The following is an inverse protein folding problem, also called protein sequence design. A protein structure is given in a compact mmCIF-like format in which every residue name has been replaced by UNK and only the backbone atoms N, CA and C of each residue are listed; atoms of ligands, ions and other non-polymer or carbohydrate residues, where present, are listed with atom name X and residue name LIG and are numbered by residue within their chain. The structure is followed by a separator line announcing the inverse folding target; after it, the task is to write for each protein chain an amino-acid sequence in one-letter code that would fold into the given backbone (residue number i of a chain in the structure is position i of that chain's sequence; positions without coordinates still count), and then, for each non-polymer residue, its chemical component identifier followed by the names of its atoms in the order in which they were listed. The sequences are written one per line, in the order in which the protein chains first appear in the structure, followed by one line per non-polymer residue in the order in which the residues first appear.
data_IF_046526400897
#
_entry.id   IF_046526400897
#
_cell.length_a   1.000
_cell.length_b   1.000
_cell.length_c   1.000
_cell.angle_alpha   90.00
_cell.angle_beta   90.00
_cell.angle_gamma   90.00
#
_symmetry.space_group_name_H-M   'P 1'
#
loop_
_entity.id
_entity.type
_entity.pdbx_description
1 polymer ?
#
# COMPACT_ATOMS: atom_id res chain seq x y z
N UNK A 1 -5.68 12.38 -11.13
CA UNK A 1 -6.73 11.63 -11.14
C UNK A 1 -7.18 10.02 -11.54
N UNK A 2 -7.29 9.64 -11.37
CA UNK A 2 -7.38 8.02 -11.84
C UNK A 2 -8.79 7.54 -12.65
N UNK A 3 -9.38 8.48 -12.76
CA UNK A 3 -10.54 8.44 -14.07
C UNK A 3 -10.00 9.21 -14.97
N UNK A 4 -9.24 10.31 -15.13
CA UNK A 4 -8.56 10.94 -16.69
C UNK A 4 -7.55 9.61 -17.53
N UNK A 5 -6.65 8.66 -15.99
CA UNK A 5 -6.17 7.66 -16.68
C UNK A 5 -6.76 6.43 -17.24
N UNK A 6 -7.81 6.17 -16.77
CA UNK A 6 -9.17 5.48 -17.79
C UNK A 6 -9.73 5.52 -18.61
N UNK A 7 -9.76 7.32 -18.85
CA UNK A 7 -10.24 7.71 -20.23
C UNK A 7 -11.77 8.18 -20.34
N UNK A 8 -12.17 7.69 -19.31
CA UNK A 8 -13.53 7.84 -19.17
C UNK A 8 -14.58 9.64 -18.61
N UNK A 9 -15.77 9.62 -19.07
CA UNK A 9 -16.21 10.94 -18.62
C UNK A 9 -16.62 10.87 -16.93
N UNK A 10 -16.85 12.32 -16.67
CA UNK A 10 -17.23 11.85 -15.27
C UNK A 10 -18.50 11.45 -14.70
N UNK A 11 -19.50 11.19 -15.34
CA UNK A 11 -20.79 10.50 -15.40
C UNK A 11 -20.68 8.94 -14.89
N UNK A 12 -19.71 8.58 -16.11
CA UNK A 12 -19.20 7.10 -16.17
C UNK A 12 -18.27 6.36 -14.93
N UNK A 13 -17.59 7.57 -14.18
CA UNK A 13 -16.78 7.70 -12.92
C UNK A 13 -17.81 7.46 -12.03
N UNK A 14 -18.75 8.94 -11.48
CA UNK A 14 -19.55 8.77 -10.28
C UNK A 14 -20.35 7.68 -10.30
N UNK A 15 -20.85 7.20 -11.20
CA UNK A 15 -22.10 6.14 -11.17
C UNK A 15 -21.42 4.73 -10.81
N UNK A 16 -20.16 4.21 -11.18
CA UNK A 16 -19.09 3.46 -10.88
C UNK A 16 -18.84 3.24 -9.46
N UNK A 17 -18.21 4.59 -8.80
CA UNK A 17 -18.02 4.35 -7.24
C UNK A 17 -18.83 5.09 -6.54
N UNK A 18 -20.11 5.27 -7.02
CA UNK A 18 -21.73 5.36 -6.01
C UNK A 18 -21.59 7.39 -5.44
N UNK A 19 -20.90 7.64 -6.12
CA UNK A 19 -21.42 9.47 -5.97
C UNK A 19 -21.82 9.95 -6.81
N UNK A 20 -22.66 10.78 -6.39
CA UNK A 20 -23.29 12.02 -7.52
C UNK A 20 -21.76 12.67 -8.42
N UNK A 21 -22.17 12.78 -9.91
CA UNK A 21 -21.32 13.55 -10.65
C UNK A 21 -20.94 14.84 -10.02
N UNK A 22 -21.77 15.82 -9.36
CA UNK A 22 -21.93 17.35 -8.91
C UNK A 22 -20.77 17.13 -7.49
N UNK A 23 -20.93 16.22 -7.04
CA UNK A 23 -19.91 15.34 -6.10
C UNK A 23 -18.77 15.28 -6.39
N UNK A 24 -18.55 14.18 -7.62
CA UNK A 24 -17.20 14.04 -7.87
C UNK A 24 -16.21 15.34 -8.96
N UNK A 25 -17.10 16.28 -9.32
CA UNK A 25 -16.82 17.19 -9.84
C UNK A 25 -16.02 18.43 -8.73
N UNK A 26 -17.06 18.78 -7.54
CA UNK A 26 -16.32 19.43 -6.54
C UNK A 26 -15.06 18.69 -5.88
N UNK A 27 -15.06 17.45 -5.59
CA UNK A 27 -13.58 16.71 -5.55
C UNK A 27 -12.39 16.51 -6.47
N UNK A 28 -12.37 16.90 -7.89
CA UNK A 28 -11.86 17.30 -8.63
C UNK A 28 -11.19 19.05 -9.02
N UNK A 29 -12.11 19.69 -8.01
CA UNK A 29 -11.68 20.52 -8.17
C UNK A 29 -10.90 21.34 -6.97
N UNK A 30 -10.53 20.45 -5.81
CA UNK A 30 -10.06 19.92 -4.63
C UNK A 30 -10.77 20.65 -3.46
N UNK A 31 -12.18 20.92 -3.94
CA UNK A 31 -12.67 21.82 -2.71
C UNK A 31 -13.04 20.95 -1.66
N UNK A 32 -12.60 19.80 -1.79
CA UNK A 32 -12.92 18.88 -0.23
C UNK A 32 -11.74 17.47 -0.63
N UNK A 33 -11.67 16.56 0.31
CA UNK A 33 -11.26 15.25 0.58
C UNK A 33 -11.56 14.30 -0.08
N UNK A 34 -11.76 13.25 -0.46
CA UNK A 34 -12.28 12.21 -0.52
C UNK A 34 -12.90 12.04 0.81
N UNK A 35 -13.76 11.01 1.00
CA UNK A 35 -13.97 9.89 2.10
C UNK A 35 -13.44 8.95 2.03
N UNK A 36 -13.35 7.79 3.21
CA UNK A 36 -12.88 6.43 3.39
C UNK A 36 -13.89 5.93 2.20
N UNK A 37 -14.69 6.06 2.38
CA UNK A 37 -15.78 5.40 1.65
C UNK A 37 -15.68 5.49 0.34
N UNK A 38 -15.05 6.85 -0.24
CA UNK A 38 -15.28 7.01 -1.63
C UNK A 38 -13.83 6.51 -2.01
N UNK A 39 -12.93 6.39 -1.43
CA UNK A 39 -11.61 6.17 -1.44
C UNK A 39 -11.46 4.10 -2.06
N UNK A 40 -12.20 3.53 -1.13
CA UNK A 40 -12.44 2.45 -1.30
C UNK A 40 -13.25 1.91 -2.16
N UNK A 41 -14.56 2.65 -2.83
CA UNK A 41 -15.25 2.71 -3.89
C UNK A 41 -14.69 2.90 -5.40
N UNK A 42 -13.43 3.84 -5.17
CA UNK A 42 -12.03 4.20 -6.36
C UNK A 42 -11.31 3.14 -6.10
N UNK A 43 -10.94 1.86 -5.28
CA UNK A 43 -10.05 1.02 -4.88
C UNK A 43 -10.72 -0.40 -5.42
N UNK A 44 -11.86 -0.50 -5.26
CA UNK A 44 -12.74 -1.69 -5.87
C UNK A 44 -13.00 -1.60 -7.39
N UNK A 45 -13.47 -0.46 -7.43
CA UNK A 45 -13.73 0.05 -8.64
C UNK A 45 -12.94 0.06 -10.14
N UNK A 46 -11.69 -0.15 -9.49
CA UNK A 46 -10.71 0.61 -10.95
C UNK A 46 -9.34 -0.71 -10.25
N UNK A 47 -9.65 -1.26 -9.43
CA UNK A 47 -7.95 -2.46 -9.27
C UNK A 47 -7.10 -1.73 -8.86
N UNK A 48 -7.74 -0.42 -8.12
CA UNK A 48 -6.34 0.22 -7.87
C UNK A 48 -5.86 0.58 -6.90
N UNK A 49 -4.57 0.66 -6.40
CA UNK A 49 -3.45 0.61 -5.35
C UNK A 49 -3.90 2.36 -4.27
N UNK A 50 -4.47 1.96 -3.06
CA UNK A 50 -4.81 2.80 -2.22
C UNK A 50 -3.59 3.46 -1.98
N UNK A 51 -2.34 2.67 -2.01
CA UNK A 51 -1.31 4.16 -1.49
C UNK A 51 -1.08 5.66 -2.80
N UNK A 52 -1.26 4.70 -4.05
CA UNK A 52 -1.33 4.99 -4.89
C UNK A 52 -2.33 6.27 -4.98
N UNK A 53 -3.34 6.17 -4.70
CA UNK A 53 -4.92 6.86 -4.48
C UNK A 53 -4.67 8.23 -3.60
N UNK A 54 -3.84 7.63 -2.40
CA UNK A 54 -3.79 8.64 -1.40
C UNK A 54 -2.24 9.37 -1.39
N UNK A 55 -1.25 8.77 -2.05
CA UNK A 55 0.20 9.70 -1.92
C UNK A 55 0.50 10.00 -3.73
N UNK A 56 -0.23 9.80 -4.61
CA UNK A 56 0.17 10.36 -5.72
C UNK A 56 1.85 9.91 -6.32
N UNK A 57 2.41 9.14 -6.01
CA UNK A 57 3.35 8.68 -6.53
C UNK A 57 3.15 7.47 -6.24
N UNK A 58 3.56 6.58 -7.97
CA UNK A 58 4.25 5.24 -8.14
C UNK A 58 5.73 5.33 -7.52
N UNK A 59 5.76 5.05 -6.43
CA UNK A 59 7.19 5.43 -5.79
C UNK A 59 8.03 4.18 -6.91
N UNK A 60 8.73 4.40 -7.30
CA UNK A 60 9.49 3.64 -8.08
C UNK A 60 10.34 2.42 -7.02
N UNK A 61 9.83 1.42 -6.98
CA UNK A 61 10.57 0.77 -6.06
C UNK A 61 10.52 1.08 -4.55
N UNK A 62 9.47 1.69 -4.17
CA UNK A 62 9.41 1.70 -1.89
C UNK A 62 8.12 2.15 -1.82
N UNK A 63 6.75 1.30 -1.76
CA UNK A 63 5.49 2.21 -0.54
C UNK A 63 6.18 3.12 -0.06
N UNK A 64 5.41 4.18 0.10
CA UNK A 64 5.49 5.88 0.01
C UNK A 64 5.33 5.33 2.23
N UNK A 65 4.78 4.50 2.76
CA UNK A 65 5.13 4.69 3.68
C UNK A 65 6.45 3.89 4.80
N UNK A 66 7.53 3.80 3.65
CA UNK A 66 8.87 2.67 3.93
C UNK A 66 8.38 1.65 4.11
N UNK A 67 7.40 0.89 3.77
CA UNK A 67 7.10 -0.68 3.70
C UNK A 67 8.35 -1.18 2.90
N UNK A 68 9.05 -1.84 3.28
CA UNK A 68 10.19 -2.47 2.88
C UNK A 68 9.83 -3.82 2.60
N UNK A 69 9.40 -4.26 1.08
CA UNK A 69 9.24 -5.55 0.84
C UNK A 69 10.19 -6.29 1.29
N UNK A 70 9.98 -7.59 2.30
CA UNK A 70 10.39 -8.63 3.07
C UNK A 70 10.54 -9.65 1.56
N UNK A 71 11.78 -10.04 1.73
CA UNK A 71 12.37 -11.22 0.52
C UNK A 71 11.98 -12.90 1.24
N UNK A 72 11.36 -13.49 0.63
CA UNK A 72 11.04 -15.14 1.19
C UNK A 72 12.23 -15.27 1.95
N UNK A 73 13.75 -15.29 1.88
CA UNK A 73 14.80 -15.47 3.01
C UNK A 73 14.37 -14.72 4.00
N UNK A 74 14.13 -13.56 4.29
CA UNK A 74 14.01 -12.93 5.66
C UNK A 74 12.47 -13.31 5.68
N UNK A 75 11.47 -13.55 5.13
CA UNK A 75 10.06 -14.02 5.86
C UNK A 75 9.86 -15.40 6.19
N UNK A 76 10.93 -16.46 5.56
CA UNK A 76 11.09 -17.54 6.28
C UNK A 76 11.97 -17.23 7.08
N UNK A 77 12.89 -16.51 7.54
CA UNK A 77 13.89 -16.52 8.81
C UNK A 77 12.38 -16.46 10.03
N UNK A 78 11.73 -15.63 9.61
CA UNK A 78 10.58 -14.89 10.75
C UNK A 78 9.99 -15.82 10.95
N UNK A 79 9.33 -16.53 9.91
CA UNK A 79 8.49 -17.84 9.98
C UNK A 79 9.30 -18.79 10.83
N UNK A 80 10.44 -18.86 10.90
CA UNK A 80 10.94 -20.28 11.68
C UNK A 80 11.53 -20.27 13.32
N UNK A 81 11.82 -18.67 13.00
CA UNK A 81 12.17 -18.23 14.41
C UNK A 81 10.97 -17.91 15.29
N UNK A 82 9.84 -17.79 15.36
CA UNK A 82 8.82 -17.31 15.97
C UNK A 82 8.55 -18.72 16.66
N UNK A 83 8.88 -19.94 16.01
CA UNK A 83 8.55 -21.65 16.25
C UNK A 83 9.55 -21.87 17.44
N UNK A 84 10.96 -20.91 17.71
CA UNK A 84 11.69 -21.79 18.39
C UNK A 84 11.82 -21.23 19.59
N UNK A 85 12.24 -21.97 20.63
CA UNK A 85 12.40 -21.47 21.83
C UNK A 85 13.15 -20.50 22.34
N UNK A 86 13.16 -19.30 23.48
CA UNK A 86 13.44 -17.96 23.74
C UNK A 86 15.42 -18.50 23.69
N UNK A 87 15.18 -19.62 24.57
CA UNK A 87 16.89 -19.78 24.34
C UNK A 87 17.69 -19.58 22.96
N UNK A 88 17.05 -20.85 22.23
CA UNK A 88 17.40 -20.96 20.71
C UNK A 88 17.36 -19.61 20.16
N UNK A 89 16.39 -19.06 20.10
CA UNK A 89 16.64 -17.64 19.51
C UNK A 89 17.83 -16.58 19.62
N UNK A 90 17.99 -16.79 21.03
CA UNK A 90 18.97 -15.70 21.11
C UNK A 90 20.22 -16.64 21.04
N UNK A 91 20.49 -17.72 20.85
CA UNK A 91 21.80 -18.63 19.82
C UNK A 91 21.77 -18.03 18.85
N UNK A 92 20.40 -18.23 17.74
CA UNK A 92 20.45 -17.44 16.66
C UNK A 92 20.87 -16.22 15.91
N UNK A 93 20.65 -15.33 16.98
CA UNK A 93 20.73 -13.84 17.14
C UNK A 93 22.02 -13.85 16.89
N UNK A 94 22.77 -14.34 18.51
CA UNK A 94 23.99 -14.41 18.40
C UNK A 94 24.80 -14.99 17.36
N UNK A 95 24.32 -15.67 16.67
CA UNK A 95 25.29 -15.98 15.61
C UNK A 95 25.12 -15.38 14.40
N UNK A 96 24.34 -14.69 14.17
CA UNK A 96 24.10 -13.63 13.13
C UNK A 96 25.14 -12.20 13.36
N UNK A 97 24.88 -11.60 14.52
CA UNK A 97 26.00 -11.06 15.56
C UNK A 97 27.51 -11.25 14.79
N UNK A 98 27.79 -12.85 15.24
CA UNK A 98 29.09 -12.92 14.99
C UNK A 98 28.94 -13.16 13.53
N UNK A 99 28.60 -13.47 12.50
CA UNK A 99 28.42 -13.23 11.17
C UNK A 99 28.57 -12.13 10.78
N UNK A 100 27.72 -10.96 11.45
CA UNK A 100 28.03 -9.45 10.78
C UNK A 100 29.22 -9.19 11.66
N UNK A 101 29.57 -9.39 12.51
CA UNK A 101 31.40 -8.89 12.84
C UNK A 101 32.57 -9.47 11.98
N UNK A 102 32.14 -10.77 11.32
CA UNK A 102 33.00 -11.03 10.76
C UNK A 102 33.71 -10.32 9.31
N UNK A 103 33.17 -9.34 9.26
CA UNK A 103 33.18 -8.52 7.95
C UNK A 103 32.90 -6.96 8.63
#
# INVERSE_FOLDING_TARGET
MIRKLNKINQVDFSNRIGISQATLSELEQDKYKPSVDTILAIVEGFEADVEWILIGTKSAGGKAFGIREVNEKEANVLLHFDKLKTNDQDEIIDFIKLKLNRY
#
